data_IF_497563367484
#
_entry.id   IF_497563367484
#
_cell.length_a   1.000
_cell.length_b   1.000
_cell.length_c   1.000
_cell.angle_alpha   90.00
_cell.angle_beta   90.00
_cell.angle_gamma   90.00
#
_symmetry.space_group_name_H-M   'P 1'
#
loop_
_entity.id
_entity.type
_entity.pdbx_description
1 polymer ?
#
# COMPACT_ATOMS: atom_id res chain seq x y z
N UNK A 1 9.92 -7.05 33.20
CA UNK A 1 8.92 -6.93 31.99
C UNK A 1 9.12 -7.46 30.77
N UNK A 2 8.69 -8.04 30.48
CA UNK A 2 9.15 -8.65 29.01
C UNK A 2 8.47 -7.69 28.08
N UNK A 3 9.10 -7.24 27.15
CA UNK A 3 8.52 -6.71 26.03
C UNK A 3 8.04 -7.21 24.81
N UNK A 4 6.66 -6.83 24.77
CA UNK A 4 5.10 -7.60 24.07
C UNK A 4 5.76 -6.59 22.63
N UNK A 5 6.38 -6.99 21.31
CA UNK A 5 6.10 -6.18 20.21
C UNK A 5 5.09 -6.14 19.37
N UNK A 6 4.82 -4.56 18.81
CA UNK A 6 3.41 -5.00 18.44
C UNK A 6 3.20 -5.64 17.53
N UNK A 7 4.50 -6.39 16.68
CA UNK A 7 4.46 -7.24 15.78
C UNK A 7 5.98 -7.60 14.89
N UNK A 8 5.93 -9.10 14.79
CA UNK A 8 7.57 -9.02 14.68
C UNK A 8 7.62 -9.72 12.82
N UNK A 9 8.78 -9.50 12.24
CA UNK A 9 8.58 -9.98 10.63
C UNK A 9 8.35 -11.84 10.92
N UNK A 10 8.13 -12.36 10.77
CA UNK A 10 7.99 -14.18 10.05
C UNK A 10 9.32 -13.98 8.81
N UNK A 11 10.05 -14.65 9.19
CA UNK A 11 11.13 -15.31 8.01
C UNK A 11 10.94 -16.49 7.74
N UNK A 12 10.25 -17.54 7.91
CA UNK A 12 10.00 -18.81 7.78
C UNK A 12 10.69 -19.81 6.55
N UNK A 13 10.13 -19.03 5.45
CA UNK A 13 10.03 -19.05 4.16
C UNK A 13 11.47 -19.14 3.15
N UNK A 14 11.27 -18.77 1.91
CA UNK A 14 12.30 -18.40 1.10
C UNK A 14 13.30 -17.24 0.82
N UNK A 15 12.48 -16.02 2.40
CA UNK A 15 12.97 -14.58 2.10
C UNK A 15 14.43 -14.55 1.86
N UNK A 16 15.31 -15.36 2.78
CA UNK A 16 17.11 -15.27 2.49
C UNK A 16 17.55 -16.32 1.60
N UNK A 17 16.74 -17.37 1.18
CA UNK A 17 16.98 -17.73 -0.91
C UNK A 17 17.16 -16.64 -1.54
N UNK A 18 16.12 -16.36 -1.63
CA UNK A 18 15.71 -14.79 -2.81
C UNK A 18 16.42 -13.99 -2.54
N UNK A 19 16.56 -13.22 -1.58
CA UNK A 19 17.46 -12.38 -1.01
C UNK A 19 19.11 -12.74 -1.36
N UNK A 20 19.47 -13.92 -1.08
CA UNK A 20 20.96 -14.13 -1.40
C UNK A 20 21.15 -14.04 -3.05
N UNK A 21 20.32 -14.62 -3.54
CA UNK A 21 20.35 -14.87 -4.94
C UNK A 21 20.10 -13.57 -5.84
N UNK A 22 19.06 -12.45 -5.57
CA UNK A 22 19.20 -11.49 -5.86
C UNK A 22 20.74 -10.98 -5.36
N UNK A 23 21.33 -10.63 -4.54
CA UNK A 23 22.43 -10.04 -4.24
C UNK A 23 23.95 -11.16 -4.93
N UNK A 24 23.97 -12.39 -5.17
CA UNK A 24 24.46 -13.21 -6.06
C UNK A 24 24.33 -12.54 -7.59
N UNK A 25 23.64 -12.23 -7.58
CA UNK A 25 23.25 -11.48 -9.49
C UNK A 25 23.82 -10.31 -9.39
N UNK A 26 23.99 -9.19 -8.38
CA UNK A 26 23.92 -8.03 -8.11
C UNK A 26 22.70 -7.22 -8.72
N UNK A 27 21.88 -7.57 -8.50
CA UNK A 27 20.54 -6.59 -8.44
C UNK A 27 19.83 -6.29 -7.27
N UNK A 28 20.61 -5.02 -7.35
CA UNK A 28 20.11 -4.38 -5.39
C UNK A 28 19.65 -3.40 -5.50
N UNK A 29 19.02 -2.75 -6.79
CA UNK A 29 17.87 -2.00 -7.23
C UNK A 29 16.99 -1.83 -7.34
N UNK A 30 16.34 -0.81 -8.05
CA UNK A 30 15.05 -0.95 -9.31
C UNK A 30 14.70 -2.13 -10.12
N UNK A 31 15.83 -2.54 -10.59
CA UNK A 31 16.10 -3.55 -11.76
C UNK A 31 16.51 -4.88 -11.38
N UNK A 32 15.83 -5.97 -11.88
CA UNK A 32 16.27 -7.19 -11.69
C UNK A 32 15.05 -8.24 -11.70
N UNK A 33 15.27 -9.77 -11.41
CA UNK A 33 14.39 -10.45 -11.86
C UNK A 33 13.25 -10.88 -11.19
N UNK A 34 13.72 -10.28 -9.85
CA UNK A 34 12.65 -10.47 -8.70
C UNK A 34 11.67 -9.79 -8.54
N UNK A 35 11.92 -8.27 -9.30
CA UNK A 35 10.52 -7.28 -9.48
C UNK A 35 9.97 -7.84 -10.38
N UNK A 36 10.07 -7.94 -12.00
CA UNK A 36 9.52 -8.86 -12.76
C UNK A 36 8.90 -9.91 -12.28
N UNK A 37 9.39 -11.05 -11.64
CA UNK A 37 8.30 -11.86 -11.13
C UNK A 37 7.56 -12.17 -10.12
N UNK A 38 7.81 -10.69 -9.73
CA UNK A 38 6.61 -10.18 -8.28
C UNK A 38 5.39 -9.70 -8.89
N UNK A 39 5.93 -9.05 -10.28
CA UNK A 39 4.42 -8.09 -10.79
C UNK A 39 3.85 -9.14 -11.96
N UNK A 40 4.34 -10.17 -12.47
CA UNK A 40 3.63 -11.52 -13.03
C UNK A 40 3.13 -12.11 -12.28
N UNK A 41 3.44 -12.39 -10.57
CA UNK A 41 2.76 -13.38 -10.14
C UNK A 41 1.24 -12.83 -9.46
N UNK A 42 1.91 -11.51 -9.12
CA UNK A 42 0.51 -10.63 -8.84
C UNK A 42 -0.29 -10.07 -9.42
N UNK A 43 -0.13 -10.16 -10.99
CA UNK A 43 -0.69 -10.05 -11.83
C UNK A 43 -1.47 -11.29 -12.33
N UNK A 44 -1.13 -12.58 -12.27
CA UNK A 44 -2.13 -14.01 -12.46
C UNK A 44 -2.77 -13.80 -11.02
N UNK A 45 -2.40 -13.91 -10.14
CA UNK A 45 -2.76 -14.02 -8.71
C UNK A 45 -4.34 -12.61 -8.59
N UNK A 46 -4.27 -11.96 -9.17
CA UNK A 46 -5.25 -10.54 -9.03
C UNK A 46 -5.98 -10.67 -10.14
N UNK A 47 -6.20 -11.54 -11.00
CA UNK A 47 -6.36 -11.62 -12.36
C UNK A 47 -6.07 -10.12 -13.51
N UNK A 48 -5.10 -9.30 -13.14
CA UNK A 48 -5.43 -8.73 -13.86
C UNK A 48 -3.86 -8.54 -14.58
N UNK A 49 -4.54 -7.11 -16.14
CA UNK A 49 -3.33 -7.37 -16.92
C UNK A 49 -2.10 -6.99 -16.98
N UNK A 50 -1.73 -5.90 -15.67
CA UNK A 50 -0.53 -5.31 -15.47
C UNK A 50 -0.78 -4.84 -14.04
N UNK A 51 0.97 -4.85 -13.63
CA UNK A 51 1.16 -4.51 -11.96
C UNK A 51 2.23 -4.20 -11.35
N UNK A 52 2.29 -3.06 -11.06
CA UNK A 52 3.76 -2.47 -10.56
C UNK A 52 4.28 -2.55 -9.72
N UNK A 53 5.09 -3.05 -9.37
CA UNK A 53 5.98 -2.82 -7.85
C UNK A 53 6.45 -1.37 -7.65
N UNK A 54 5.73 -0.92 -6.42
CA UNK A 54 5.96 0.34 -5.34
C UNK A 54 6.95 -0.05 -4.05
N UNK A 55 7.97 1.04 -3.62
CA UNK A 55 8.90 0.26 -2.97
C UNK A 55 8.34 0.79 -1.48
N UNK A 56 7.43 1.59 -1.30
CA UNK A 56 6.19 1.21 -0.06
C UNK A 56 4.71 1.44 -0.45
N UNK A 57 3.55 0.87 0.65
CA UNK A 57 2.38 1.38 0.41
C UNK A 57 1.86 2.73 0.21
N UNK A 58 2.62 3.68 0.84
CA UNK A 58 2.30 5.33 0.36
C UNK A 58 2.66 5.59 -0.56
N UNK A 59 4.08 5.06 -1.42
CA UNK A 59 4.16 5.00 -2.56
C UNK A 59 2.85 4.40 -3.62
N UNK A 60 2.70 3.28 -3.48
CA UNK A 60 1.29 2.91 -4.25
C UNK A 60 0.17 3.74 -4.18
N UNK A 61 -0.11 3.93 -3.45
CA UNK A 61 -1.04 4.76 -2.89
C UNK A 61 -1.22 6.28 -3.66
N UNK A 62 -0.16 6.78 -3.33
CA UNK A 62 0.19 8.01 -4.10
C UNK A 62 -0.14 8.03 -5.67
N UNK A 63 0.48 6.80 -6.29
CA UNK A 63 0.41 6.35 -7.65
C UNK A 63 -0.93 6.23 -7.96
N UNK A 64 -1.62 5.47 -7.31
CA UNK A 64 -3.43 5.12 -7.23
C UNK A 64 -4.21 6.67 -7.35
N UNK A 65 -3.85 7.18 -6.46
CA UNK A 65 -4.56 8.96 -6.17
C UNK A 65 -4.09 9.49 -7.90
N UNK A 66 -3.08 9.31 -8.23
CA UNK A 66 -2.82 10.21 -9.59
C UNK A 66 -3.40 9.45 -10.73
N UNK A 67 -3.51 7.83 -11.20
CA UNK A 67 -3.89 7.56 -12.22
C UNK A 67 -5.57 7.51 -11.81
N UNK A 68 -6.21 7.72 -10.57
CA UNK A 68 -7.68 7.99 -10.45
C UNK A 68 -7.89 9.29 -10.76
N UNK A 69 -6.86 10.46 -11.44
CA UNK A 69 -7.12 11.47 -12.00
C UNK A 69 -7.19 12.55 -10.79
N UNK A 70 -6.58 12.13 -9.67
CA UNK A 70 -6.97 13.50 -8.17
C UNK A 70 -6.15 14.45 -8.73
N UNK A 71 -6.98 15.48 -8.65
CA UNK A 71 -6.53 17.00 -8.44
C UNK A 71 -6.52 17.76 -7.59
N UNK A 72 -6.06 18.90 -7.29
CA UNK A 72 -5.79 20.15 -6.05
C UNK A 72 -7.16 20.43 -5.75
N UNK A 73 -7.24 20.47 -4.31
CA UNK A 73 -8.74 20.47 -3.90
C UNK A 73 -9.63 19.49 -3.59
N UNK A 74 -9.32 18.13 -4.34
CA UNK A 74 -10.52 17.67 -4.68
C UNK A 74 -10.57 16.72 -3.32
N UNK A 75 -12.15 16.33 -3.15
CA UNK A 75 -12.15 15.62 -1.80
C UNK A 75 -11.79 13.90 -1.98
N UNK A 76 -10.84 13.08 -0.97
CA UNK A 76 -10.53 12.36 -0.96
C UNK A 76 -10.96 11.43 1.10
N UNK A 77 -11.95 10.61 0.51
CA UNK A 77 -12.84 10.11 1.88
C UNK A 77 -12.18 8.86 2.55
N UNK A 78 -11.51 8.96 3.86
CA UNK A 78 -10.40 8.33 4.10
C UNK A 78 -10.78 7.37 5.98
N UNK A 79 -10.31 6.40 6.13
CA UNK A 79 -10.92 6.39 7.38
C UNK A 79 -9.52 6.59 8.60
N UNK A 80 -10.12 7.15 9.44
CA UNK A 80 -9.20 7.73 11.17
C UNK A 80 -8.58 6.83 11.35
N UNK A 81 -8.72 5.17 11.11
CA UNK A 81 -8.28 3.91 11.84
C UNK A 81 -7.09 3.11 10.59
N UNK A 82 -5.98 4.11 10.68
CA UNK A 82 -5.02 3.32 9.68
C UNK A 82 -3.89 4.49 10.08
N UNK A 83 -2.28 4.11 9.10
CA UNK A 83 -1.13 4.85 9.12
C UNK A 83 -1.71 6.21 8.61
N UNK A 84 -0.77 7.17 9.44
CA UNK A 84 -1.00 8.35 8.67
C UNK A 84 -0.03 8.10 7.13
N UNK A 85 0.27 7.10 6.95
CA UNK A 85 1.25 7.01 5.81
C UNK A 85 0.54 6.52 4.43
N UNK A 86 -1.44 6.12 4.86
CA UNK A 86 -2.30 6.27 3.75
C UNK A 86 -3.09 7.08 3.63
N UNK A 87 -2.92 8.31 4.31
CA UNK A 87 -3.64 9.83 4.44
C UNK A 87 -2.78 10.55 3.73
N UNK A 88 -1.40 10.34 3.78
CA UNK A 88 0.14 11.30 3.56
C UNK A 88 -0.33 12.05 1.65
N UNK A 89 -0.74 10.70 0.82
CA UNK A 89 -0.48 10.54 -0.35
C UNK A 89 -1.30 11.75 -0.66
N UNK A 90 -2.70 11.81 -0.14
CA UNK A 90 -3.93 12.76 -0.35
C UNK A 90 -3.67 14.26 -0.49
N UNK A 91 -2.65 14.42 0.97
CA UNK A 91 -1.92 15.76 0.96
C UNK A 91 -0.93 15.97 0.05
N UNK A 92 -0.43 14.95 -0.68
CA UNK A 92 1.21 14.99 -1.78
C UNK A 92 0.11 15.57 -2.98
N UNK A 93 -0.69 14.84 -3.48
CA UNK A 93 -1.59 15.59 -4.54
C UNK A 93 -2.41 17.10 -4.18
N UNK A 94 -2.48 17.74 -2.76
CA UNK A 94 -2.97 19.05 -2.29
C UNK A 94 -4.59 18.54 -2.36
N UNK A 95 -4.83 17.37 -2.37
CA UNK A 95 -6.50 17.13 -2.10
C UNK A 95 -6.61 17.18 -0.92
N UNK A 96 -8.05 17.09 -0.52
CA UNK A 96 -8.34 17.11 1.23
C UNK A 96 -8.88 15.71 1.36
N UNK A 97 -8.52 15.22 2.62
CA UNK A 97 -8.28 14.24 3.30
C UNK A 97 -9.78 14.23 4.44
N UNK A 98 -10.87 13.48 4.02
CA UNK A 98 -12.11 13.86 4.87
C UNK A 98 -12.32 12.73 5.55
N UNK A 99 -12.51 12.33 7.09
CA UNK A 99 -12.43 11.28 7.53
C UNK A 99 -14.09 11.13 7.94
N UNK A 100 -13.90 9.77 7.04
CA UNK A 100 -15.14 9.07 7.59
C UNK A 100 -15.03 8.27 8.67
N UNK A 101 -15.67 7.39 9.55
CA UNK A 101 -15.80 7.14 11.24
C UNK A 101 -15.91 5.53 10.68
N UNK A 102 -15.06 4.29 11.28
CA UNK A 102 -15.34 3.15 11.44
C UNK A 102 -16.25 2.52 12.13
N UNK A 103 -16.39 1.16 11.47
CA UNK A 103 -17.26 0.56 12.23
C UNK A 103 -16.48 -0.35 13.15
N UNK A 104 -17.57 -1.36 13.82
CA UNK A 104 -16.55 -2.59 14.57
C UNK A 104 -15.15 -3.44 14.17
N UNK A 105 -15.94 -3.30 12.35
CA UNK A 105 -14.64 -4.31 11.75
C UNK A 105 -13.33 -3.69 11.45
N UNK A 106 -13.30 -2.46 12.23
CA UNK A 106 -12.23 -1.46 11.80
C UNK A 106 -11.70 -0.96 10.42
N UNK A 107 -13.57 -1.06 9.70
CA UNK A 107 -13.23 -0.38 8.20
C UNK A 107 -13.71 0.92 7.95
N UNK A 108 -14.29 1.36 7.45
CA UNK A 108 -14.61 2.82 6.78
C UNK A 108 -16.27 2.32 7.41
N UNK A 109 -17.17 2.95 7.82
CA UNK A 109 -18.50 2.72 8.22
C UNK A 109 -19.15 3.44 6.81
N UNK A 110 -20.09 2.29 6.42
CA UNK A 110 -20.32 1.88 5.23
C UNK A 110 -22.10 2.97 5.07
N UNK A 111 -22.46 2.84 6.65
CA UNK A 111 -23.79 4.33 6.85
C UNK A 111 -23.36 5.29 7.08
N UNK A 112 -21.94 5.95 7.74
CA UNK A 112 -21.34 7.34 8.18
C UNK A 112 -20.97 7.48 6.75
N UNK A 113 -20.82 6.46 5.70
CA UNK A 113 -20.10 7.33 4.40
C UNK A 113 -21.28 7.65 3.67
N UNK A 114 -22.70 6.71 3.55
CA UNK A 114 -23.84 7.31 2.94
C UNK A 114 -24.54 8.75 3.83
N UNK A 115 -24.27 8.65 4.96
CA UNK A 115 -25.09 10.14 5.47
C UNK A 115 -24.03 11.05 5.20
N UNK A 116 -22.95 10.63 4.69
CA UNK A 116 -22.07 12.01 4.05
C UNK A 116 -22.42 12.23 3.01
N UNK A 117 -22.69 11.35 1.99
CA UNK A 117 -22.88 11.76 0.15
C UNK A 117 -24.09 12.21 0.53
#
# INVERSE_FOLDING_TARGET
MNFIPLSIPNFEGNEKKYVNEALDQGWVSTGGAYITKLEQEMAKFLNAENVAACQSGTSAIHLSLIEAGIMPGDVVLVPPLTFIAAVNPVRYQQAIPVFIDCDDSFCMDPVKLEEFL
#
